data_IF_214205092927
#
_entry.id   IF_214205092927
#
_cell.length_a   1.000
_cell.length_b   1.000
_cell.length_c   1.000
_cell.angle_alpha   90.00
_cell.angle_beta   90.00
_cell.angle_gamma   90.00
#
_symmetry.space_group_name_H-M   'P 1'
#
loop_
_entity.id
_entity.type
_entity.pdbx_description
1 polymer ?
#
# COMPACT_ATOMS: atom_id res chain seq x y z
N UNK A 1 16.92 -6.14 -19.38
CA UNK A 1 17.02 -4.34 -18.67
C UNK A 1 16.12 -4.21 -18.06
N UNK A 2 14.62 -5.01 -17.77
CA UNK A 2 14.02 -4.64 -16.44
C UNK A 2 14.86 -5.53 -15.25
N UNK A 3 15.88 -6.64 -15.20
CA UNK A 3 16.26 -7.38 -14.13
C UNK A 3 17.57 -6.62 -13.07
N UNK A 4 17.82 -5.60 -14.15
CA UNK A 4 19.52 -4.74 -13.19
C UNK A 4 18.35 -3.54 -12.09
N UNK A 5 17.78 -3.36 -13.13
CA UNK A 5 16.77 -2.62 -12.02
C UNK A 5 16.50 -2.83 -10.56
N UNK A 6 15.66 -4.23 -10.56
CA UNK A 6 15.64 -4.62 -9.61
C UNK A 6 16.56 -5.18 -8.52
N UNK A 7 17.36 -5.67 -9.00
CA UNK A 7 19.22 -6.06 -9.29
C UNK A 7 19.73 -4.77 -8.24
N UNK A 8 19.79 -3.99 -8.45
CA UNK A 8 20.16 -2.40 -8.21
C UNK A 8 19.62 -2.20 -6.79
N UNK A 9 18.40 -2.17 -6.71
CA UNK A 9 17.69 -1.95 -5.54
C UNK A 9 17.85 -2.36 -4.32
N UNK A 10 17.67 -4.32 -4.76
CA UNK A 10 18.11 -4.71 -3.84
C UNK A 10 19.67 -4.99 -3.36
N UNK A 11 20.55 -4.11 -4.03
CA UNK A 11 22.10 -4.04 -4.27
C UNK A 11 22.48 -2.86 -3.50
N UNK A 12 21.81 -1.99 -3.66
CA UNK A 12 22.01 -0.67 -2.54
C UNK A 12 21.35 -0.69 -1.34
N UNK A 13 20.10 -1.56 -0.84
CA UNK A 13 20.19 -2.12 0.11
C UNK A 13 20.64 -3.40 1.09
N UNK A 14 21.66 -3.73 -0.05
CA UNK A 14 22.30 -4.53 0.77
C UNK A 14 23.72 -3.78 1.51
N UNK A 15 23.79 -3.26 0.95
CA UNK A 15 25.28 -2.55 1.10
C UNK A 15 25.34 -1.82 2.90
N UNK A 16 23.90 -1.59 3.23
CA UNK A 16 23.85 -0.73 4.30
C UNK A 16 23.48 -1.88 6.01
N UNK A 17 23.05 -3.30 5.21
CA UNK A 17 22.99 -3.97 6.32
C UNK A 17 24.16 -4.58 7.03
N UNK A 18 25.36 -4.06 6.55
CA UNK A 18 26.68 -4.68 7.43
C UNK A 18 26.96 -4.14 9.32
N UNK A 19 26.04 -3.74 9.56
CA UNK A 19 26.54 -3.57 10.64
C UNK A 19 25.37 -4.08 12.16
N UNK A 20 25.84 -5.21 12.78
CA UNK A 20 25.23 -6.15 14.04
C UNK A 20 24.52 -5.03 15.29
N UNK A 21 23.15 -4.17 15.02
CA UNK A 21 22.89 -4.16 16.00
C UNK A 21 21.94 -4.29 17.04
N UNK A 22 21.94 -4.26 18.46
CA UNK A 22 21.23 -4.82 19.22
C UNK A 22 19.53 -5.73 19.28
N UNK A 23 19.36 -6.70 19.65
CA UNK A 23 18.11 -7.40 19.73
C UNK A 23 17.64 -6.33 20.87
N UNK A 24 16.12 -6.03 20.27
CA UNK A 24 15.02 -4.54 21.12
C UNK A 24 14.00 -5.23 21.07
N UNK A 25 13.61 -5.76 22.55
CA UNK A 25 12.21 -6.47 23.19
C UNK A 25 11.74 -5.32 22.65
N UNK A 26 10.55 -5.08 21.88
CA UNK A 26 8.77 -4.60 21.91
C UNK A 26 8.40 -3.04 22.02
N UNK A 27 9.58 -2.08 21.65
CA UNK A 27 9.73 -0.39 21.78
C UNK A 27 10.02 -0.27 20.42
N UNK A 28 9.12 0.65 19.41
CA UNK A 28 8.94 1.15 18.22
C UNK A 28 10.27 1.96 18.40
N UNK A 29 11.29 1.80 17.47
CA UNK A 29 12.26 3.06 17.20
C UNK A 29 12.37 3.95 16.91
N UNK A 30 13.60 4.85 17.14
CA UNK A 30 13.83 5.99 17.06
C UNK A 30 13.36 6.80 15.48
N UNK A 31 12.69 6.53 14.44
CA UNK A 31 12.39 7.56 13.16
C UNK A 31 10.80 7.48 13.34
N UNK A 32 10.18 6.35 13.33
CA UNK A 32 8.86 5.78 12.88
C UNK A 32 7.49 6.04 13.88
N UNK A 33 8.24 6.15 15.43
CA UNK A 33 7.48 6.54 16.09
C UNK A 33 6.40 7.63 15.84
N UNK A 34 7.55 9.12 15.26
CA UNK A 34 7.01 10.60 14.67
C UNK A 34 5.53 10.42 13.42
N UNK A 35 5.75 9.24 12.67
CA UNK A 35 4.65 8.86 12.00
C UNK A 35 3.23 8.66 12.81
N UNK A 36 2.59 9.97 12.43
CA UNK A 36 1.18 10.42 13.05
C UNK A 36 0.19 9.90 12.65
N UNK A 37 -0.73 9.21 12.95
CA UNK A 37 -1.81 8.12 12.47
C UNK A 37 -2.90 9.37 11.72
N UNK A 38 -3.38 8.76 10.45
CA UNK A 38 -3.84 9.88 10.10
C UNK A 38 -4.96 8.97 9.13
N UNK A 39 -6.15 9.43 9.53
CA UNK A 39 -7.41 8.86 8.98
C UNK A 39 -8.20 9.18 7.32
N UNK A 40 -8.02 8.13 6.73
CA UNK A 40 -8.90 8.74 5.57
C UNK A 40 -10.41 9.15 6.40
N UNK A 41 -10.79 10.37 5.11
CA UNK A 41 -12.34 10.76 5.22
C UNK A 41 -12.96 10.62 4.45
N UNK A 42 -12.70 9.86 3.37
CA UNK A 42 -13.87 9.28 2.27
C UNK A 42 -13.16 7.93 1.89
N UNK A 43 -14.07 7.48 0.97
CA UNK A 43 -13.85 6.06 0.54
C UNK A 43 -12.76 5.62 -0.31
N UNK A 44 -11.89 6.81 -0.56
CA UNK A 44 -11.18 6.69 -1.83
C UNK A 44 -9.53 7.56 -1.69
N UNK A 45 -9.60 8.19 -0.49
CA UNK A 45 -8.51 8.83 -0.01
C UNK A 45 -7.48 8.32 0.79
N UNK A 46 -7.35 6.80 1.00
CA UNK A 46 -6.40 6.01 2.03
C UNK A 46 -5.04 6.14 1.38
N UNK A 47 -4.46 6.50 -0.03
CA UNK A 47 -3.76 7.00 -0.69
C UNK A 47 -3.37 8.30 -0.11
N UNK A 48 -4.29 9.32 -0.02
CA UNK A 48 -3.57 10.87 0.69
C UNK A 48 -3.60 10.81 1.93
N UNK A 49 -4.12 10.37 2.79
CA UNK A 49 -4.17 10.28 4.26
C UNK A 49 -2.41 9.30 4.46
N UNK A 50 -2.14 8.29 3.73
CA UNK A 50 -0.92 7.68 3.88
C UNK A 50 -0.10 8.82 3.52
N UNK A 51 -0.17 9.40 2.26
CA UNK A 51 0.98 10.35 1.94
C UNK A 51 1.02 11.46 3.15
N UNK A 52 -0.19 12.14 3.71
CA UNK A 52 -0.34 13.02 4.97
C UNK A 52 1.00 12.48 5.69
N UNK A 53 0.66 11.43 6.60
CA UNK A 53 1.71 10.67 7.64
C UNK A 53 2.92 10.89 7.25
N UNK A 54 3.10 10.77 6.00
CA UNK A 54 4.66 10.57 5.52
C UNK A 54 5.63 11.72 5.11
N UNK A 55 4.80 13.25 4.88
CA UNK A 55 5.19 14.18 4.18
C UNK A 55 5.25 15.23 5.98
N UNK A 56 4.22 14.82 7.14
CA UNK A 56 4.43 15.17 8.05
C UNK A 56 5.19 14.32 9.11
N UNK A 57 5.60 13.36 8.98
CA UNK A 57 6.93 12.96 9.27
C UNK A 57 8.08 13.48 9.21
N UNK A 58 8.61 13.63 7.81
CA UNK A 58 9.54 14.68 6.94
C UNK A 58 9.38 16.07 7.36
N UNK A 59 8.39 16.76 7.76
CA UNK A 59 8.39 18.30 8.05
C UNK A 59 8.02 19.11 6.86
N UNK A 60 7.44 17.71 5.80
CA UNK A 60 7.23 18.64 4.81
C UNK A 60 5.97 19.69 4.69
N UNK A 61 5.65 20.96 4.03
CA UNK A 61 4.64 21.61 4.54
C UNK A 61 3.42 20.78 3.50
N UNK A 62 2.56 20.59 3.97
CA UNK A 62 1.11 19.88 3.48
C UNK A 62 -0.23 20.04 3.89
N UNK A 63 -1.50 19.87 3.03
CA UNK A 63 -2.36 20.18 3.43
C UNK A 63 -2.98 18.87 2.79
N UNK A 64 -4.08 18.67 3.25
CA UNK A 64 -5.32 17.64 2.51
C UNK A 64 -5.54 18.25 1.68
N UNK A 65 -6.14 19.57 0.93
CA UNK A 65 -6.30 20.09 0.07
C UNK A 65 -5.33 20.37 -0.96
N UNK A 66 -4.30 20.80 -0.16
CA UNK A 66 -3.34 20.88 -1.79
C UNK A 66 -3.29 19.80 -2.12
N UNK A 67 -3.35 18.46 -1.51
CA UNK A 67 -2.98 17.04 -2.36
C UNK A 67 -4.15 16.80 -2.67
N UNK A 68 -5.09 17.23 -2.70
CA UNK A 68 -6.67 16.56 -3.25
C UNK A 68 -6.07 17.56 -4.61
N UNK A 69 -5.89 18.94 -4.48
CA UNK A 69 -5.71 19.75 -5.64
C UNK A 69 -4.73 19.21 -6.86
N UNK A 70 -3.91 18.94 -5.88
CA UNK A 70 -2.14 18.12 -7.53
C UNK A 70 -2.88 16.64 -7.35
N UNK A 71 -3.84 15.89 -7.23
CA UNK A 71 -4.72 14.82 -7.48
C UNK A 71 -5.53 15.34 -8.60
N UNK A 72 -6.46 15.90 -8.45
CA UNK A 72 -6.94 16.32 -9.80
C UNK A 72 -8.77 15.87 -9.58
N UNK A 73 -8.77 14.59 -8.93
CA UNK A 73 -9.54 13.44 -9.45
C UNK A 73 -9.54 12.88 -7.74
N UNK A 74 -10.29 11.83 -8.04
CA UNK A 74 -11.27 10.91 -6.56
C UNK A 74 -10.70 9.96 -6.84
N UNK A 75 -10.47 9.12 -8.01
CA UNK A 75 -9.80 8.02 -8.34
C UNK A 75 -8.18 7.92 -8.38
N UNK A 76 -8.31 7.07 -7.22
CA UNK A 76 -6.22 7.52 -6.93
C UNK A 76 -5.69 6.33 -7.16
N UNK A 77 -4.68 6.37 -8.25
CA UNK A 77 -3.59 5.61 -8.28
C UNK A 77 -2.15 5.55 -8.09
N UNK A 78 -1.49 4.45 -7.71
CA UNK A 78 -0.10 4.46 -7.04
C UNK A 78 0.69 5.68 -7.79
N UNK A 79 0.81 5.65 -9.12
CA UNK A 79 1.01 6.62 -9.89
C UNK A 79 0.92 7.82 -9.90
N UNK A 80 -0.07 8.01 -9.38
CA UNK A 80 -0.93 9.99 -8.67
C UNK A 80 0.10 10.29 -7.61
N UNK A 81 0.25 9.35 -6.62
CA UNK A 81 0.94 9.24 -5.14
C UNK A 81 2.48 9.61 -5.42
N UNK A 82 3.59 8.86 -6.62
CA UNK A 82 4.55 9.04 -6.62
C UNK A 82 4.60 10.01 -7.39
N UNK A 83 3.80 10.93 -8.06
CA UNK A 83 4.33 12.17 -8.78
C UNK A 83 3.99 13.06 -7.82
N UNK A 84 3.22 13.04 -6.60
CA UNK A 84 2.90 13.89 -5.53
C UNK A 84 4.23 14.19 -4.17
N UNK A 85 4.95 12.52 -4.23
CA UNK A 85 5.90 12.66 -3.39
C UNK A 85 7.08 13.46 -3.88
N UNK A 86 7.18 13.02 -5.68
CA UNK A 86 8.53 13.97 -6.57
C UNK A 86 8.15 15.38 -6.47
N UNK A 87 7.22 15.52 -6.69
CA UNK A 87 6.56 17.45 -6.21
C UNK A 87 7.04 18.09 -5.22
N UNK A 88 6.70 16.73 -4.21
CA UNK A 88 7.82 17.26 -2.29
C UNK A 88 9.01 16.76 -2.34
N UNK A 89 9.41 17.07 -3.50
CA UNK A 89 11.14 16.54 -3.39
C UNK A 89 11.73 14.89 -2.85
N UNK A 90 10.87 13.98 -2.47
CA UNK A 90 11.05 12.81 -1.30
C UNK A 90 11.54 11.97 -2.58
N UNK A 91 12.81 10.90 -2.09
CA UNK A 91 12.76 9.90 -2.53
C UNK A 91 12.40 8.40 -2.36
N UNK A 92 12.29 8.04 -3.47
CA UNK A 92 11.34 6.52 -3.63
C UNK A 92 11.42 6.01 -4.52
N UNK A 93 11.36 4.24 -4.42
CA UNK A 93 11.24 3.47 -5.81
C UNK A 93 9.60 2.81 -5.49
N UNK A 94 9.46 3.31 -6.57
CA UNK A 94 7.89 2.25 -7.56
C UNK A 94 8.07 1.28 -7.77
N UNK A 95 7.13 0.34 -7.08
CA UNK A 95 7.11 -0.73 -7.97
C UNK A 95 5.81 -1.24 -8.25
N UNK A 96 5.28 -1.92 -9.06
CA UNK A 96 4.37 -2.47 -9.94
C UNK A 96 4.55 -3.59 -11.23
N UNK A 97 3.38 -4.26 -11.23
CA UNK A 97 3.15 -5.51 -12.31
C UNK A 97 3.02 -5.05 -13.52
N UNK A 98 2.59 -3.36 -13.76
CA UNK A 98 2.38 -2.86 -14.84
C UNK A 98 2.34 -1.04 -15.20
N UNK A 99 3.24 -0.90 -16.03
CA UNK A 99 3.28 0.99 -16.31
C UNK A 99 2.27 0.80 -17.16
N UNK A 100 0.94 1.19 -16.47
CA UNK A 100 -0.23 1.74 -17.09
C UNK A 100 -1.75 1.15 -16.39
N UNK A 101 -2.43 0.97 -17.04
CA UNK A 101 -3.91 0.53 -16.93
C UNK A 101 -4.21 -0.93 -17.52
N UNK A 102 -3.93 -2.15 -16.89
CA UNK A 102 -4.16 -3.47 -17.20
C UNK A 102 -5.59 -3.16 -18.14
N UNK A 103 -5.92 -3.88 -18.89
CA UNK A 103 -7.73 -3.96 -20.07
C UNK A 103 -8.33 -4.90 -19.21
N UNK A 104 -7.57 -5.71 -18.31
CA UNK A 104 -7.98 -7.17 -17.53
C UNK A 104 -9.02 -6.66 -16.80
N UNK A 105 -8.57 -5.47 -16.10
CA UNK A 105 -9.44 -4.45 -14.89
C UNK A 105 -10.88 -4.23 -15.81
N UNK A 106 -10.77 -4.02 -16.79
CA UNK A 106 -12.28 -3.41 -17.27
C UNK A 106 -13.76 -3.88 -16.74
N UNK A 107 -13.43 -5.56 -16.29
CA UNK A 107 -14.75 -6.02 -15.51
C UNK A 107 -15.09 -5.77 -14.33
N UNK A 108 -13.97 -5.26 -13.39
CA UNK A 108 -13.97 -5.47 -12.32
C UNK A 108 -15.15 -4.19 -11.78
N UNK A 109 -15.69 -4.27 -10.74
CA UNK A 109 -17.02 -3.73 -10.64
C UNK A 109 -16.20 -2.18 -10.09
N UNK A 110 -14.63 -2.25 -9.30
CA UNK A 110 -14.15 -1.24 -8.56
C UNK A 110 -13.88 -0.34 -10.00
N UNK A 111 -13.14 -0.74 -10.95
CA UNK A 111 -12.55 0.06 -11.91
C UNK A 111 -14.01 0.55 -12.92
N UNK A 112 -15.09 -0.26 -12.93
CA UNK A 112 -15.51 0.09 -14.11
C UNK A 112 -16.11 1.63 -14.57
N UNK A 113 -16.85 2.08 -13.37
CA UNK A 113 -17.07 3.70 -13.37
C UNK A 113 -16.17 4.41 -14.29
N UNK A 114 -15.48 4.78 -14.06
CA UNK A 114 -14.09 5.36 -14.89
C UNK A 114 -13.54 4.99 -15.66
N UNK A 115 -13.07 3.70 -15.79
CA UNK A 115 -11.66 2.54 -16.64
C UNK A 115 -10.98 3.80 -17.84
N UNK A 116 -12.00 4.18 -18.65
CA UNK A 116 -11.90 4.31 -20.12
C UNK A 116 -10.86 5.91 -19.89
N UNK A 117 -11.67 6.14 -19.11
CA UNK A 117 -11.24 8.28 -18.38
C UNK A 117 -9.48 7.79 -17.66
N UNK A 118 -9.72 6.81 -16.47
CA UNK A 118 -8.32 6.39 -15.76
C UNK A 118 -7.59 5.90 -16.56
N UNK A 119 -8.01 4.60 -17.83
CA UNK A 119 -6.80 3.87 -18.24
C UNK A 119 -5.71 5.15 -18.97
N UNK A 120 -6.91 6.20 -19.84
CA UNK A 120 -6.20 7.33 -20.26
C UNK A 120 -4.93 8.59 -20.01
N UNK A 121 -5.89 8.79 -18.54
CA UNK A 121 -4.72 9.51 -17.56
C UNK A 121 -3.82 8.93 -16.92
N UNK A 122 -3.69 7.64 -16.48
CA UNK A 122 -2.85 6.84 -15.58
C UNK A 122 -1.42 6.73 -16.76
N UNK A 123 -2.13 6.07 -17.87
CA UNK A 123 -0.81 6.12 -19.11
C UNK A 123 -0.27 7.38 -19.18
N UNK A 124 -1.12 8.28 -19.38
CA UNK A 124 -0.31 9.50 -19.18
C UNK A 124 0.77 10.44 -18.11
N UNK A 125 0.40 9.26 -16.89
CA UNK A 125 1.30 9.87 -16.02
C UNK A 125 2.30 8.90 -15.63
N UNK A 126 2.31 7.70 -16.23
CA UNK A 126 3.43 6.80 -16.74
C UNK A 126 4.47 7.59 -17.39
N UNK A 127 4.07 8.14 -18.50
CA UNK A 127 5.02 8.59 -19.77
C UNK A 127 5.31 9.91 -19.17
N UNK A 128 4.81 10.85 -17.97
CA UNK A 128 5.21 12.09 -17.41
C UNK A 128 6.41 11.64 -16.46
N UNK A 129 5.86 10.24 -15.57
CA UNK A 129 7.73 9.55 -14.69
C UNK A 129 8.38 9.27 -15.20
N UNK A 130 8.68 9.03 -16.42
CA UNK A 130 9.42 8.64 -17.26
C UNK A 130 10.18 9.42 -17.81
N UNK A 131 9.97 10.48 -18.36
CA UNK A 131 10.23 11.61 -18.91
C UNK A 131 10.66 12.86 -17.98
N UNK A 132 10.24 12.39 -16.48
CA UNK A 132 10.91 12.81 -15.15
C UNK A 132 12.23 12.49 -14.58
N UNK A 133 12.38 11.27 -15.18
CA UNK A 133 13.30 10.08 -14.04
C UNK A 133 12.73 9.51 -12.98
N UNK A 134 11.37 9.40 -12.69
CA UNK A 134 10.91 8.79 -11.09
C UNK A 134 11.75 7.64 -11.08
N UNK A 135 12.16 6.99 -10.83
CA UNK A 135 12.76 5.59 -10.14
C UNK A 135 10.93 4.32 -10.05
N UNK A 136 10.46 4.01 -11.00
CA UNK A 136 9.60 3.06 -11.42
C UNK A 136 9.95 1.72 -12.04
N UNK A 137 10.21 0.71 -11.28
CA UNK A 137 10.38 -0.57 -11.73
C UNK A 137 9.32 -1.75 -11.69
N UNK A 138 9.43 -2.13 -12.91
CA UNK A 138 8.55 -3.50 -13.12
C UNK A 138 9.05 -4.59 -12.50
N UNK A 139 8.17 -5.27 -11.28
CA UNK A 139 8.56 -6.40 -10.65
C UNK A 139 7.57 -6.77 -9.15
N UNK A 140 8.24 -7.72 -8.79
CA UNK A 140 7.83 -7.63 -7.75
C UNK A 140 8.81 -8.57 -6.46
N UNK A 141 8.24 -7.85 -5.16
CA UNK A 141 9.27 -8.63 -4.39
C UNK A 141 8.73 -9.85 -3.80
N UNK A 142 9.43 -10.73 -3.04
CA UNK A 142 9.33 -11.44 -1.96
C UNK A 142 8.85 -10.93 -0.37
N UNK A 143 8.01 -11.72 -0.03
CA UNK A 143 7.63 -11.10 1.32
C UNK A 143 8.69 -10.87 2.35
N UNK A 144 9.20 -11.57 2.62
CA UNK A 144 11.02 -11.62 2.97
C UNK A 144 11.26 -10.71 2.83
N UNK A 145 11.85 -10.33 1.33
CA UNK A 145 12.17 -8.72 1.23
C UNK A 145 11.45 -7.50 1.80
N UNK A 146 10.25 -7.63 1.75
CA UNK A 146 9.14 -6.47 2.69
C UNK A 146 9.18 -6.15 4.04
N UNK A 147 9.55 -7.74 3.80
CA UNK A 147 10.22 -7.85 5.83
C UNK A 147 11.71 -6.80 6.18
N UNK A 148 12.81 -7.21 5.30
CA UNK A 148 13.89 -6.54 5.39
C UNK A 148 13.49 -4.90 5.12
N UNK A 149 13.18 -4.50 4.20
CA UNK A 149 12.63 -3.72 4.03
C UNK A 149 12.31 -2.86 5.04
N UNK A 150 11.12 -3.21 5.66
CA UNK A 150 10.43 -2.27 7.32
C UNK A 150 11.64 -2.41 8.50
N UNK A 151 12.41 -3.34 8.48
CA UNK A 151 13.61 -3.49 9.01
C UNK A 151 14.82 -2.65 9.27
N UNK A 152 14.76 -1.81 8.02
CA UNK A 152 16.03 -1.07 7.81
C UNK A 152 15.71 0.27 8.97
N UNK A 153 14.12 0.25 9.13
CA UNK A 153 14.15 1.72 9.76
C UNK A 153 15.24 3.19 9.10
N UNK A 154 14.58 2.60 7.59
CA UNK A 154 15.18 3.77 6.60
C UNK A 154 13.87 4.41 5.75
N UNK A 155 12.99 3.23 5.31
CA UNK A 155 12.07 3.55 4.58
C UNK A 155 10.83 3.33 4.99
N UNK A 156 9.36 4.11 4.45
CA UNK A 156 8.05 3.55 4.73
C UNK A 156 7.91 2.85 3.54
N UNK A 157 7.09 2.28 3.77
CA UNK A 157 6.33 1.07 2.39
C UNK A 157 4.92 0.98 2.41
N UNK A 158 4.80 2.17 1.29
CA UNK A 158 3.35 2.01 1.17
C UNK A 158 3.01 0.98 0.40
N UNK A 159 1.84 0.11 0.44
CA UNK A 159 1.17 -0.87 0.04
C UNK A 159 0.08 -0.82 -0.59
N UNK A 160 -0.44 -1.32 -1.99
CA UNK A 160 -2.21 -1.05 -2.15
C UNK A 160 -2.33 -2.81 -2.03
N UNK A 161 -3.40 -3.12 -0.86
CA UNK A 161 -3.66 -4.48 -0.91
C UNK A 161 -5.50 -4.41 -1.31
N UNK A 162 -5.72 -5.71 -1.64
CA UNK A 162 -7.03 -6.05 -1.51
C UNK A 162 -7.66 -5.93 0.06
N UNK A 163 -8.86 -5.04 0.23
CA UNK A 163 -8.92 -5.08 1.47
C UNK A 163 -9.98 -5.83 2.13
N UNK A 164 -10.62 -7.25 1.47
CA UNK A 164 -11.24 -7.84 1.55
C UNK A 164 -10.42 -9.50 2.53
N UNK A 165 -8.92 -8.70 2.15
CA UNK A 165 -8.19 -9.98 2.57
C UNK A 165 -7.83 -9.49 4.17
N UNK A 166 -8.09 -8.37 4.25
CA UNK A 166 -7.93 -7.26 6.26
C UNK A 166 -9.14 -8.01 7.13
N UNK A 167 -8.53 -8.36 8.01
CA UNK A 167 -9.30 -9.36 8.95
C UNK A 167 -10.14 -7.83 9.85
N UNK A 168 -9.55 -6.85 10.05
CA UNK A 168 -9.95 -5.57 10.91
C UNK A 168 -10.96 -5.11 9.86
N UNK A 169 -10.93 -4.74 8.82
CA UNK A 169 -12.05 -4.38 8.14
C UNK A 169 -13.08 -4.93 7.77
N UNK A 170 -13.35 -6.14 7.94
CA UNK A 170 -14.77 -6.86 9.27
C UNK A 170 -15.18 -6.30 10.23
N UNK A 171 -13.90 -6.14 11.14
CA UNK A 171 -14.83 -6.37 12.57
C UNK A 171 -15.11 -4.40 12.43
N UNK A 172 -14.85 -3.68 11.78
CA UNK A 172 -15.52 -2.11 11.49
C UNK A 172 -16.47 -2.19 10.98
N UNK A 173 -16.44 -4.04 9.36
CA UNK A 173 -17.80 -3.44 8.58
C UNK A 173 -19.13 -3.96 9.81
N UNK A 174 -19.06 -5.12 10.23
CA UNK A 174 -19.89 -5.39 11.49
C UNK A 174 -21.00 -4.67 12.17
N UNK A 175 -19.64 -3.78 12.87
CA UNK A 175 -19.78 -2.68 13.69
C UNK A 175 -20.77 -1.46 13.16
N UNK A 176 -20.24 -1.26 11.05
CA UNK A 176 -21.06 -0.21 10.87
C UNK A 176 -22.53 -1.13 10.36
N UNK A 177 -22.65 -2.09 10.19
CA UNK A 177 -23.54 -2.42 9.66
C UNK A 177 -24.57 -2.79 10.94
N UNK A 178 -24.41 -3.09 11.80
CA UNK A 178 -25.24 -3.49 13.24
C UNK A 178 -25.62 -1.56 13.33
N UNK A 179 -25.03 -0.31 13.04
CA UNK A 179 -24.92 0.63 12.98
C UNK A 179 -26.69 0.76 11.60
N UNK A 180 -26.48 0.53 10.80
CA UNK A 180 -27.56 0.89 9.79
C UNK A 180 -28.58 -0.20 9.78
N UNK A 181 -28.45 -1.45 10.33
CA UNK A 181 -29.61 -2.35 10.57
C UNK A 181 -30.93 -1.78 10.95
N UNK A 182 -31.06 -0.76 11.35
CA UNK A 182 -32.17 -0.41 11.74
C UNK A 182 -33.23 0.58 11.15
N UNK A 183 -32.45 -0.07 9.79
CA UNK A 183 -34.07 0.65 8.37
C UNK A 183 -33.79 -0.56 7.51
N UNK A 184 -34.62 -1.20 7.71
CA UNK A 184 -35.17 -2.48 6.71
C UNK A 184 -35.51 -2.14 5.12
N UNK A 185 -34.71 -2.77 4.27
CA UNK A 185 -34.92 -3.33 2.75
C UNK A 185 -34.75 -4.20 1.91
N UNK A 186 -35.89 -5.06 1.54
CA UNK A 186 -35.58 -6.61 1.09
C UNK A 186 -34.88 -6.41 -0.07
N UNK A 187 -34.21 -7.49 -0.53
CA UNK A 187 -32.98 -7.49 -1.16
C UNK A 187 -33.62 -8.06 -2.91
N UNK A 188 -33.60 -7.53 -3.75
CA UNK A 188 -33.80 -8.34 -5.16
C UNK A 188 -32.62 -8.76 -5.40
N UNK A 189 -32.53 -9.65 -6.24
CA UNK A 189 -31.72 -10.85 -6.71
C UNK A 189 -31.04 -9.68 -8.47
N UNK A 190 -30.04 -9.61 -8.99
CA UNK A 190 -29.89 -9.81 -10.39
C UNK A 190 -29.43 -11.19 -11.14
N UNK A 191 -29.35 -11.39 -12.49
CA UNK A 191 -29.48 -12.28 -13.22
C UNK A 191 -27.72 -12.18 -13.56
N UNK A 192 -27.59 -13.34 -14.31
CA UNK A 192 -26.60 -13.71 -15.85
C UNK A 192 -25.74 -12.76 -16.24
N UNK A 193 -24.22 -13.31 -15.88
CA UNK A 193 -23.18 -12.46 -16.44
C UNK A 193 -22.34 -12.18 -15.35
N UNK A 194 -21.94 -13.07 -14.18
CA UNK A 194 -20.95 -12.76 -13.11
C UNK A 194 -19.54 -13.00 -13.57
N UNK A 195 -18.89 -12.31 -13.64
CA UNK A 195 -17.30 -12.83 -13.25
C UNK A 195 -16.94 -13.34 -12.36
N UNK A 196 -16.10 -14.02 -12.08
CA UNK A 196 -16.04 -15.51 -11.00
C UNK A 196 -16.04 -14.85 -9.74
N UNK A 197 -16.85 -14.79 -8.65
CA UNK A 197 -16.91 -14.34 -7.43
C UNK A 197 -15.47 -13.36 -6.93
N UNK A 198 -14.72 -13.78 -7.20
CA UNK A 198 -13.44 -13.15 -6.30
C UNK A 198 -12.92 -12.03 -7.19
N UNK A 199 -13.41 -11.60 -8.39
CA UNK A 199 -13.67 -10.27 -9.78
C UNK A 199 -14.80 -9.87 -9.06
N UNK A 200 -15.57 -10.07 -8.32
CA UNK A 200 -16.87 -8.97 -8.42
C UNK A 200 -16.76 -8.03 -6.77
N UNK A 201 -15.62 -8.26 -6.33
CA UNK A 201 -15.53 -7.36 -5.35
C UNK A 201 -14.01 -7.05 -4.69
N UNK A 202 -12.93 -6.98 -5.56
CA UNK A 202 -12.23 -6.18 -5.02
C UNK A 202 -12.12 -4.54 -4.54
N UNK A 203 -11.52 -4.31 -3.59
CA UNK A 203 -11.22 -3.67 -3.29
C UNK A 203 -10.15 -3.06 -2.30
N UNK A 204 -9.41 -1.98 -3.69
CA UNK A 204 -7.76 -1.15 -3.49
C UNK A 204 -7.87 -0.28 -2.04
N UNK A 205 -6.75 -0.85 -1.08
CA UNK A 205 -6.72 0.09 0.35
C UNK A 205 -5.75 0.45 0.15
N UNK A 206 -4.97 1.85 0.74
CA UNK A 206 -3.18 2.04 0.78
C UNK A 206 -3.08 1.49 2.41
N UNK A 207 -2.16 0.75 2.71
CA UNK A 207 -1.72 0.68 3.78
C UNK A 207 -0.38 0.99 4.25
N UNK A 208 0.14 1.68 4.88
CA UNK A 208 1.24 2.13 5.38
C UNK A 208 2.36 1.01 6.72
N UNK A 209 3.25 0.00 5.70
CA UNK A 209 3.87 -0.69 6.78
C UNK A 209 5.13 0.04 7.41
N UNK A 210 5.17 -0.16 8.67
CA UNK A 210 6.35 -0.03 9.24
C UNK A 210 7.14 -0.51 10.04
N UNK A 211 7.30 -1.79 10.61
CA UNK A 211 7.80 -2.52 10.85
C UNK A 211 7.72 -4.01 11.21
N UNK A 212 7.82 -4.95 11.88
CA UNK A 212 8.29 -6.41 11.51
C UNK A 212 7.96 -7.05 13.06
N UNK A 213 6.93 -7.57 13.87
CA UNK A 213 7.09 -8.31 14.66
C UNK A 213 6.99 -9.67 14.71
N UNK A 214 7.92 -10.48 15.14
CA UNK A 214 8.13 -12.19 15.23
C UNK A 214 7.23 -12.38 16.16
N UNK A 215 6.89 -13.90 15.80
CA UNK A 215 5.86 -14.86 16.92
C UNK A 215 6.39 -15.14 17.52
N UNK A 216 7.99 -15.10 18.16
CA UNK A 216 8.58 -15.57 18.93
C UNK A 216 8.98 -17.11 19.01
N UNK A 217 8.98 -17.80 18.22
CA UNK A 217 9.64 -19.11 17.99
C UNK A 217 10.73 -18.66 17.58
N UNK A 218 11.38 -18.70 18.49
CA UNK A 218 13.10 -18.82 17.75
C UNK A 218 13.22 -20.19 17.38
N UNK A 219 13.95 -20.22 16.37
CA UNK A 219 14.26 -21.70 15.95
C UNK A 219 16.34 -20.48 15.33
N UNK A 220 17.21 -21.83 15.78
CA UNK A 220 18.41 -21.79 16.04
C UNK A 220 19.29 -22.35 14.45
N UNK A 221 18.91 -21.37 13.69
CA UNK A 221 19.54 -21.91 12.12
C UNK A 221 18.76 -21.53 10.76
N UNK A 222 19.36 -20.30 10.52
CA UNK A 222 19.72 -20.40 8.39
C UNK A 222 18.31 -20.38 8.18
N UNK A 223 16.68 -20.34 8.67
CA UNK A 223 15.30 -20.62 7.78
C UNK A 223 15.23 -19.57 8.30
N UNK A 224 14.60 -18.83 7.02
CA UNK A 224 13.25 -17.65 6.74
C UNK A 224 12.19 -17.83 7.09
N UNK A 225 11.80 -18.36 8.60
CA UNK A 225 10.85 -18.30 8.79
C UNK A 225 9.31 -17.19 8.12
N UNK A 226 8.68 -17.15 7.82
CA UNK A 226 7.46 -16.64 7.45
C UNK A 226 6.00 -16.47 8.41
N UNK A 227 7.04 -16.90 9.81
CA UNK A 227 6.09 -16.44 10.58
C UNK A 227 6.11 -14.98 11.17
N UNK A 228 5.43 -14.75 11.99
CA UNK A 228 4.88 -13.24 12.10
C UNK A 228 4.08 -12.00 11.73
N UNK A 229 3.98 -10.76 11.93
CA UNK A 229 2.99 -9.62 11.46
C UNK A 229 3.82 -8.46 11.19
N UNK A 230 2.96 -8.20 10.04
CA UNK A 230 3.55 -6.29 9.71
C UNK A 230 2.99 -5.94 10.27
N UNK A 231 3.76 -4.73 11.51
CA UNK A 231 2.94 -3.69 11.68
C UNK A 231 2.36 -2.47 11.03
N UNK A 232 1.50 -1.74 10.58
CA UNK A 232 1.16 -0.86 9.41
C UNK A 232 0.24 0.23 10.40
N UNK A 233 -0.14 1.09 9.74
CA UNK A 233 -0.65 2.31 9.83
C UNK A 233 -2.27 2.20 8.73
N UNK A 234 -2.76 1.61 9.18
CA UNK A 234 -4.46 1.71 7.97
C UNK A 234 -5.42 3.10 8.68
N UNK A 235 -4.94 3.93 7.31
CA UNK A 235 -6.39 5.17 7.61
C UNK A 235 -7.90 4.81 7.87
N UNK A 236 -8.02 3.66 7.09
CA UNK A 236 -9.47 3.42 7.41
C UNK A 236 -9.88 2.67 9.02
N UNK A 237 -8.95 2.64 9.72
CA UNK A 237 -9.30 2.27 11.17
C UNK A 237 -8.52 3.50 12.59
N UNK A 238 -9.34 3.19 13.53
CA UNK A 238 -8.79 4.50 14.34
C UNK A 238 -7.65 3.93 14.94
N UNK A 239 -7.53 3.14 15.03
CA UNK A 239 -5.94 2.41 15.80
C UNK A 239 -5.15 2.55 14.98
N UNK A 240 -3.86 3.28 16.40
CA UNK A 240 -2.67 3.73 16.29
C UNK A 240 -1.98 2.94 15.11
N UNK A 241 -2.02 1.71 15.16
CA UNK A 241 -0.91 0.79 14.64
C UNK A 241 -2.04 -0.55 14.64
N UNK A 242 -2.45 -1.72 13.04
CA UNK A 242 -2.24 -2.52 13.52
C UNK A 242 -1.69 -3.32 12.91
N UNK A 243 -1.85 -4.61 13.18
CA UNK A 243 -1.19 -5.60 12.82
C UNK A 243 -1.33 -7.12 11.66
N UNK A 244 -1.13 -7.03 10.57
CA UNK A 244 -1.33 -7.65 9.57
C UNK A 244 -0.64 -9.28 9.19
N UNK A 245 -0.92 -10.19 9.28
CA UNK A 245 0.03 -11.27 9.34
C UNK A 245 0.65 -11.53 8.26
N UNK A 246 2.15 -11.94 7.77
CA UNK A 246 3.03 -11.77 6.77
C UNK A 246 2.03 -12.59 5.23
N UNK A 247 1.28 -13.56 6.01
CA UNK A 247 0.21 -14.12 5.20
C UNK A 247 -0.40 -13.63 4.24
N UNK A 248 -1.14 -13.08 5.13
CA UNK A 248 -2.68 -12.10 4.55
C UNK A 248 -2.06 -11.42 3.92
N UNK A 249 -0.94 -10.39 4.40
CA UNK A 249 -0.87 -9.41 3.45
C UNK A 249 -0.03 -9.61 2.54
N UNK A 250 0.77 -10.48 2.10
CA UNK A 250 1.22 -11.23 0.88
C UNK A 250 0.40 -11.82 -0.10
N UNK A 251 -0.99 -12.54 0.60
CA UNK A 251 -2.22 -12.76 -0.38
C UNK A 251 -2.82 -11.41 -1.01
N UNK A 252 -3.20 -10.54 -0.27
CA UNK A 252 -3.49 -9.10 -0.12
C UNK A 252 -3.31 -8.28 -1.31
N UNK A 253 -1.95 -8.28 -1.04
CA UNK A 253 -1.13 -7.68 -2.21
C UNK A 253 -1.12 -7.49 -3.82
N UNK A 254 -0.93 -9.36 -3.84
CA UNK A 254 -0.65 -10.05 -4.58
C UNK A 254 -2.14 -10.52 -5.08
N UNK A 255 -3.44 -10.05 -4.99
CA UNK A 255 -4.60 -9.73 -5.32
C UNK A 255 -4.93 -9.71 -6.84
N UNK A 256 -5.56 -9.80 -7.70
CA UNK A 256 -5.77 -9.42 -8.78
C UNK A 256 -6.81 -7.80 -8.85
N UNK A 257 -6.02 -6.85 -9.85
CA UNK A 257 -6.42 -5.49 -9.58
C UNK A 257 -5.43 -4.99 -9.12
N UNK A 258 -4.62 -5.01 -7.71
CA UNK A 258 -3.17 -4.02 -6.87
C UNK A 258 -2.33 -3.92 -7.93
N UNK A 259 -2.19 -4.58 -9.23
CA UNK A 259 -0.53 -4.48 -9.95
C UNK A 259 0.41 -4.86 -8.86
N UNK A 260 0.42 -5.31 -7.79
CA UNK A 260 1.32 -5.85 -6.59
C UNK A 260 1.56 -4.02 -6.32
N UNK A 261 1.38 -2.93 -6.56
CA UNK A 261 2.05 -1.54 -6.18
C UNK A 261 2.59 -1.14 -4.98
N UNK A 262 3.69 -1.01 -5.01
CA UNK A 262 4.11 -0.35 -3.96
C UNK A 262 5.52 0.54 -3.84
N UNK A 263 5.24 1.59 -2.85
CA UNK A 263 6.05 2.89 -2.69
C UNK A 263 7.27 2.60 -1.54
N UNK A 264 8.22 2.31 -1.84
CA UNK A 264 9.30 2.49 -0.57
C UNK A 264 9.78 4.03 -0.80
N UNK A 265 9.58 4.75 0.12
CA UNK A 265 10.18 5.58 1.00
C UNK A 265 10.87 6.22 1.80
N UNK A 266 11.74 6.82 0.92
CA UNK A 266 13.06 7.27 1.84
C UNK A 266 12.22 8.18 3.16
N UNK A 267 12.77 7.88 4.78
CA UNK A 267 12.37 8.57 5.76
C UNK A 267 13.50 9.57 6.05
#
# INVERSE_FOLDING_TARGET
MPQEAAASATQALSTAATESGPSVSGEFLPGLHKLGHQKQLSTWDCGVACLMMVLSSLNRDHTRDTLLAALGTNSVWTIDLALILHEHGICFHFLTRSTGVSPAYKGIAFYRSQFDADAARVTRRFREARRRNLAVGVGSLEIADIRRLVELDACAVLVLVDARHLPHHFKSAAASAAAVAGSGATAAAPNAGALPPAQASYRGHYVLLLGYADDGEGGDGGGGGVGGAFVARDPAVPEEHVLIAATVLDAARRSFGTDEDMLVIDL
#
